data_IF_699308606739
#
_entry.id   IF_699308606739
#
_cell.length_a   1.000
_cell.length_b   1.000
_cell.length_c   1.000
_cell.angle_alpha   90.00
_cell.angle_beta   90.00
_cell.angle_gamma   90.00
#
_symmetry.space_group_name_H-M   'P 1'
#
loop_
_entity.id
_entity.type
_entity.pdbx_description
1 polymer ?
#
# COMPACT_ATOMS: atom_id res chain seq x y z
N UNK A 1 7.22 14.28 2.74
CA UNK A 1 6.25 13.42 1.63
C UNK A 1 5.16 13.11 1.68
N UNK A 2 4.22 13.70 0.10
CA UNK A 2 3.17 13.29 0.68
C UNK A 2 2.35 12.01 1.20
N UNK A 3 1.18 11.99 1.76
CA UNK A 3 0.36 10.87 2.20
C UNK A 3 0.68 9.52 1.29
N UNK A 4 0.26 8.61 1.25
CA UNK A 4 0.09 7.40 0.58
C UNK A 4 -1.62 7.05 0.88
N UNK A 5 -2.61 6.66 -0.04
CA UNK A 5 -3.40 6.29 0.33
C UNK A 5 -4.50 5.08 0.02
N UNK A 6 -5.63 4.13 0.31
CA UNK A 6 -5.50 3.33 0.41
C UNK A 6 -7.03 2.47 0.39
N UNK A 7 -7.53 1.78 -0.58
CA UNK A 7 -8.93 0.48 -0.34
C UNK A 7 -8.65 -0.81 0.11
N UNK A 8 -9.67 -0.89 0.82
CA UNK A 8 -9.72 -2.19 1.40
C UNK A 8 -11.34 -2.93 0.64
N UNK A 9 -10.74 -4.19 0.40
CA UNK A 9 -11.72 -5.14 -0.73
C UNK A 9 -13.82 -5.18 -0.39
N UNK A 10 -13.92 -4.27 1.08
CA UNK A 10 -15.11 -4.55 1.30
C UNK A 10 -16.08 -3.61 1.22
N UNK A 11 -16.53 -2.62 0.82
CA UNK A 11 -17.42 -1.82 1.24
C UNK A 11 -17.00 -0.59 2.21
N UNK A 12 -16.96 0.34 1.00
CA UNK A 12 -17.35 2.16 0.62
C UNK A 12 -15.76 2.24 1.32
N UNK A 13 -15.86 4.03 0.57
CA UNK A 13 -13.97 4.48 1.10
C UNK A 13 -15.05 6.17 1.51
N UNK A 14 -13.84 6.93 2.37
CA UNK A 14 -13.98 8.55 2.35
C UNK A 14 -12.87 9.53 2.44
N UNK A 15 -12.91 10.30 1.08
CA UNK A 15 -11.69 10.78 1.02
C UNK A 15 -11.68 12.41 1.82
N UNK A 16 -10.55 13.04 2.56
CA UNK A 16 -10.46 14.15 3.06
C UNK A 16 -9.41 15.04 2.36
N UNK A 17 -9.56 16.18 2.61
CA UNK A 17 -8.95 17.49 1.42
C UNK A 17 -7.73 18.36 3.10
N UNK A 18 -6.58 17.91 2.78
CA UNK A 18 -6.30 19.13 3.94
C UNK A 18 -5.48 20.02 3.32
N UNK A 19 -6.50 21.01 3.96
CA UNK A 19 -6.24 22.72 3.12
C UNK A 19 -5.43 23.15 4.20
N UNK A 20 -3.71 23.89 3.46
CA UNK A 20 -2.72 24.28 4.03
C UNK A 20 -3.46 26.11 4.11
N UNK A 21 -3.63 26.46 5.37
CA UNK A 21 -3.21 28.08 4.68
C UNK A 21 -2.43 28.31 6.40
N UNK A 22 -1.33 29.68 6.53
CA UNK A 22 -0.59 29.93 6.45
C UNK A 22 -0.08 30.18 8.05
N UNK A 23 -1.03 29.54 8.54
CA UNK A 23 -0.86 29.38 9.92
C UNK A 23 -1.15 28.06 10.64
N UNK A 24 -1.64 27.41 10.25
CA UNK A 24 -2.75 26.02 10.38
C UNK A 24 -3.17 24.42 9.64
N UNK A 25 -2.86 23.64 9.48
CA UNK A 25 -3.57 22.60 8.96
C UNK A 25 -5.11 22.44 9.02
N UNK A 26 -5.92 22.67 8.06
CA UNK A 26 -7.27 22.68 8.41
C UNK A 26 -7.64 21.88 7.41
N UNK A 27 -8.75 20.69 7.85
CA UNK A 27 -9.75 19.55 7.42
C UNK A 27 -10.64 20.58 6.66
N UNK A 28 -11.00 20.32 5.73
CA UNK A 28 -12.59 20.81 4.90
C UNK A 28 -13.23 19.93 3.92
N UNK A 29 -14.21 19.64 4.51
CA UNK A 29 -15.16 18.63 3.35
C UNK A 29 -15.81 19.88 2.52
N UNK A 30 -15.38 19.20 0.98
CA UNK A 30 -16.40 20.36 0.02
C UNK A 30 -17.40 19.40 -0.27
N UNK A 31 -18.51 20.11 0.88
CA UNK A 31 -19.74 19.86 0.24
C UNK A 31 -20.37 21.19 -0.13
N UNK A 32 -20.78 21.57 -1.18
CA UNK A 32 -21.49 22.14 -2.09
C UNK A 32 -22.54 21.66 -3.35
N UNK A 33 -23.75 21.00 -2.93
CA UNK A 33 -24.61 21.21 -3.54
C UNK A 33 -25.82 20.60 -2.49
N UNK A 34 -26.62 21.19 -2.36
CA UNK A 34 -27.71 20.68 -1.70
C UNK A 34 -28.41 21.57 -0.38
N UNK A 35 -28.59 22.29 -0.47
CA UNK A 35 -29.80 22.87 1.02
C UNK A 35 -30.67 23.19 -0.08
N UNK A 36 -31.73 22.36 -0.06
CA UNK A 36 -33.64 22.71 0.33
C UNK A 36 -34.22 21.06 0.04
N UNK A 37 -34.50 20.39 1.30
CA UNK A 37 -35.98 19.80 1.54
C UNK A 37 -35.73 19.39 3.14
N UNK A 38 -36.68 19.64 3.53
CA UNK A 38 -36.58 19.06 5.14
C UNK A 38 -37.60 17.90 5.03
N UNK A 39 -37.41 16.68 5.20
CA UNK A 39 -38.41 15.69 6.01
C UNK A 39 -37.98 14.54 6.07
N UNK A 40 -36.88 13.59 7.18
CA UNK A 40 -37.44 12.16 7.66
C UNK A 40 -36.70 11.36 6.36
N UNK A 41 -35.20 11.32 6.83
CA UNK A 41 -35.30 9.55 6.54
C UNK A 41 -33.37 9.65 7.11
N UNK A 42 -33.06 8.62 8.19
CA UNK A 42 -32.13 9.00 8.95
C UNK A 42 -31.46 7.73 8.36
N UNK A 43 -30.56 7.66 6.99
CA UNK A 43 -29.85 6.72 6.58
C UNK A 43 -28.55 6.93 7.03
N UNK A 44 -28.10 5.98 7.91
CA UNK A 44 -26.94 6.04 8.80
C UNK A 44 -25.74 5.05 7.34
N UNK A 45 -25.02 5.86 6.61
CA UNK A 45 -24.38 5.30 5.82
C UNK A 45 -23.16 5.24 6.88
N UNK A 46 -23.09 3.93 7.16
CA UNK A 46 -21.86 3.61 7.45
C UNK A 46 -20.53 3.91 6.87
N UNK A 47 -19.94 5.29 7.06
CA UNK A 47 -18.88 5.58 6.44
C UNK A 47 -17.45 4.43 6.48
N UNK A 48 -17.11 4.09 5.59
CA UNK A 48 -16.04 2.93 5.29
C UNK A 48 -14.95 3.25 6.13
N UNK A 49 -14.13 3.01 6.76
CA UNK A 49 -12.65 3.56 6.99
C UNK A 49 -11.51 3.60 6.07
N UNK A 50 -11.23 4.48 5.72
CA UNK A 50 -9.92 5.03 4.98
C UNK A 50 -8.58 5.03 5.45
N UNK A 51 -7.93 4.12 4.58
CA UNK A 51 -6.57 4.04 4.98
C UNK A 51 -5.31 4.77 4.34
N UNK A 52 -4.62 5.25 5.41
CA UNK A 52 -3.41 5.65 4.61
C UNK A 52 -1.79 5.39 5.36
N UNK A 53 -1.01 5.26 4.53
CA UNK A 53 0.44 4.69 4.48
C UNK A 53 1.03 6.67 4.92
N UNK A 54 1.52 7.11 5.67
CA UNK A 54 2.76 7.50 6.38
C UNK A 54 4.67 7.05 6.25
N UNK A 55 5.01 7.09 5.27
CA UNK A 55 6.47 6.92 5.11
C UNK A 55 7.47 8.21 5.70
N UNK A 56 6.45 8.74 6.16
CA UNK A 56 7.78 9.56 7.23
C UNK A 56 7.10 10.18 8.45
N UNK A 57 6.45 9.97 9.60
CA UNK A 57 5.22 9.32 10.14
C UNK A 57 5.76 10.72 11.08
N UNK A 58 4.72 12.34 10.91
CA UNK A 58 5.06 13.50 11.35
C UNK A 58 3.73 13.45 12.28
N UNK A 59 4.23 13.83 13.55
CA UNK A 59 3.41 14.03 14.89
C UNK A 59 2.07 15.00 14.82
N UNK A 60 2.10 15.89 14.19
CA UNK A 60 1.27 17.20 13.51
C UNK A 60 0.29 16.13 12.62
N UNK A 61 0.56 15.44 11.61
CA UNK A 61 0.09 14.35 10.35
C UNK A 61 -0.31 13.71 11.28
N UNK A 62 -0.15 12.85 11.73
CA UNK A 62 -0.68 11.48 12.94
C UNK A 62 -2.21 12.32 13.36
N UNK A 63 -1.56 13.47 14.14
CA UNK A 63 -2.81 13.86 15.02
C UNK A 63 -3.95 14.42 13.86
N UNK A 64 -3.81 15.43 12.58
CA UNK A 64 -4.52 15.51 11.98
C UNK A 64 -5.65 14.64 11.42
N UNK A 65 -5.81 13.50 11.91
CA UNK A 65 -6.26 12.17 11.39
C UNK A 65 -6.98 11.57 12.66
N UNK A 66 -6.93 12.28 13.86
CA UNK A 66 -8.13 12.36 15.22
C UNK A 66 -9.50 11.89 15.03
N UNK A 67 -10.07 11.00 15.32
CA UNK A 67 -11.36 10.66 15.19
C UNK A 67 -12.15 11.07 13.68
N UNK A 68 -10.97 11.12 12.73
CA UNK A 68 -11.49 10.68 11.19
C UNK A 68 -11.78 9.15 10.76
N UNK A 69 -11.60 8.44 11.64
CA UNK A 69 -11.83 7.00 11.52
C UNK A 69 -11.09 6.30 10.29
N UNK A 70 -9.88 6.83 10.08
CA UNK A 70 -8.64 6.72 9.10
C UNK A 70 -8.11 5.83 10.10
N UNK A 71 -7.63 4.35 9.10
CA UNK A 71 -6.87 3.62 9.48
C UNK A 71 -5.19 4.36 9.45
N UNK A 72 -4.41 4.32 9.95
CA UNK A 72 -2.77 4.78 9.62
C UNK A 72 -2.36 3.46 9.86
N UNK A 73 -1.16 3.50 8.45
CA UNK A 73 0.16 2.48 8.46
C UNK A 73 1.37 3.29 8.40
N UNK A 74 1.57 3.75 9.75
CA UNK A 74 3.25 4.15 9.96
C UNK A 74 4.63 3.08 9.24
N UNK A 75 5.73 4.17 8.56
CA UNK A 75 6.74 3.57 7.92
C UNK A 75 7.79 4.02 8.71
N UNK A 76 8.64 3.58 9.36
CA UNK A 76 9.70 3.47 10.64
C UNK A 76 10.79 3.78 9.65
N UNK A 77 11.40 5.10 9.27
CA UNK A 77 12.35 5.24 8.15
C UNK A 77 14.05 4.24 8.69
N UNK A 78 14.65 4.06 7.21
CA UNK A 78 15.81 3.33 7.31
C UNK A 78 16.19 3.40 8.78
N UNK A 79 16.97 4.84 8.80
CA UNK A 79 17.97 5.60 9.91
C UNK A 79 17.86 5.27 11.02
N UNK A 80 16.33 4.37 11.44
CA UNK A 80 16.01 4.40 12.55
C UNK A 80 16.45 2.71 13.07
N UNK A 81 16.45 1.84 11.82
CA UNK A 81 16.81 0.48 12.22
C UNK A 81 17.84 -0.13 12.99
N UNK A 82 19.24 0.56 12.97
CA UNK A 82 20.26 0.20 13.77
C UNK A 82 20.10 0.41 14.91
N UNK A 83 19.76 2.16 15.44
CA UNK A 83 19.38 2.19 16.62
C UNK A 83 18.23 1.55 17.55
N UNK A 84 17.59 0.96 16.75
CA UNK A 84 16.29 0.50 16.79
C UNK A 84 16.21 -1.57 17.47
N UNK A 85 17.17 -1.84 16.73
CA UNK A 85 17.70 -3.02 16.79
C UNK A 85 18.56 -3.26 17.88
N UNK A 86 19.36 -2.32 18.44
CA UNK A 86 20.50 -2.04 19.34
C UNK A 86 19.89 -1.71 20.84
N UNK A 87 18.95 -0.58 20.73
CA UNK A 87 18.38 -0.27 21.89
C UNK A 87 16.87 -0.36 21.99
N UNK A 88 16.11 -1.54 22.61
CA UNK A 88 14.36 -1.26 23.01
C UNK A 88 13.94 -0.24 23.56
N UNK A 89 15.03 0.51 24.43
CA UNK A 89 14.60 1.89 24.78
C UNK A 89 14.46 3.21 24.08
N UNK A 90 14.66 2.95 22.91
CA UNK A 90 14.78 3.73 21.67
C UNK A 90 13.50 3.36 20.68
N UNK A 91 13.07 2.20 20.74
CA UNK A 91 11.74 1.73 20.43
C UNK A 91 10.61 2.35 20.89
N UNK A 92 10.85 2.34 22.32
CA UNK A 92 9.87 2.71 23.43
C UNK A 92 9.70 4.46 23.30
N UNK A 93 11.14 4.90 23.53
CA UNK A 93 11.00 6.24 22.90
C UNK A 93 10.59 6.66 21.10
N UNK A 94 10.77 5.80 20.31
CA UNK A 94 10.12 6.34 19.08
C UNK A 94 8.28 6.05 19.35
N UNK A 95 7.93 5.19 20.25
CA UNK A 95 6.42 4.91 20.34
C UNK A 95 5.99 5.80 20.95
N UNK A 96 6.43 6.48 22.38
CA UNK A 96 6.21 8.02 22.77
C UNK A 96 5.77 8.87 21.79
N UNK A 97 6.79 8.97 20.83
CA UNK A 97 6.52 10.36 20.04
C UNK A 97 5.54 10.11 18.95
N UNK A 98 5.49 8.56 18.47
CA UNK A 98 4.60 8.79 17.37
C UNK A 98 3.08 7.96 17.43
N UNK A 99 2.53 7.38 18.31
CA UNK A 99 1.91 6.43 18.95
C UNK A 99 1.22 6.77 19.87
N UNK A 100 2.25 6.93 21.08
CA UNK A 100 0.90 6.55 22.34
C UNK A 100 0.29 7.91 22.44
N UNK A 101 0.64 9.11 21.92
CA UNK A 101 0.06 10.82 22.14
C UNK A 101 -1.46 10.34 21.32
N UNK A 102 -1.31 9.85 20.17
CA UNK A 102 -2.41 9.61 18.86
C UNK A 102 -3.25 8.66 18.87
N UNK A 103 -2.84 7.63 20.34
CA UNK A 103 -3.82 6.58 20.18
C UNK A 103 -4.48 6.34 20.99
N UNK A 104 -5.95 5.94 21.18
CA UNK A 104 -6.24 5.53 20.04
C UNK A 104 -7.41 6.45 19.42
N UNK A 105 -6.86 7.71 19.69
CA UNK A 105 -8.12 8.59 18.87
C UNK A 105 -7.91 8.65 17.20
N UNK A 106 -6.21 8.77 16.77
CA UNK A 106 -6.23 8.66 15.59
C UNK A 106 -5.80 7.06 15.82
N UNK A 107 -5.96 6.24 14.73
CA UNK A 107 -6.41 4.66 14.38
C UNK A 107 -5.28 3.90 13.83
N UNK A 108 -3.94 3.91 14.47
CA UNK A 108 -2.81 3.35 14.07
C UNK A 108 -2.92 1.96 14.20
N UNK A 109 -2.82 1.26 12.79
CA UNK A 109 -3.20 -0.72 12.67
C UNK A 109 -1.77 -1.43 12.29
N UNK A 110 -1.08 -0.25 11.56
CA UNK A 110 -0.22 -1.31 11.28
C UNK A 110 1.33 0.16 11.08
N UNK A 111 2.68 -1.06 11.42
CA UNK A 111 3.78 -0.66 11.26
C UNK A 111 4.74 -1.21 10.51
N UNK A 112 5.64 -0.38 9.47
CA UNK A 112 6.27 -0.75 9.04
C UNK A 112 7.75 -0.54 9.37
N UNK A 113 8.77 -1.03 10.20
CA UNK A 113 10.08 -0.86 10.64
C UNK A 113 10.86 -1.21 9.17
N UNK A 114 11.53 0.34 8.74
CA UNK A 114 12.12 0.35 7.29
C UNK A 114 11.32 0.34 6.56
N UNK A 115 11.67 0.40 4.84
CA UNK A 115 11.25 0.47 4.09
C UNK A 115 11.85 -0.12 2.53
N UNK A 116 12.32 -1.14 2.53
CA UNK A 116 12.85 -1.89 1.14
C UNK A 116 14.90 -1.78 2.20
N UNK A 117 14.60 -2.03 3.18
CA UNK A 117 15.86 -1.64 4.28
C UNK A 117 16.32 -2.85 3.95
N UNK A 118 16.69 -4.04 2.81
CA UNK A 118 17.38 -5.12 2.93
C UNK A 118 18.33 -4.97 2.33
N UNK A 119 18.96 -4.10 1.70
CA UNK A 119 20.83 -3.61 1.40
C UNK A 119 21.36 -3.93 2.54
N UNK A 120 22.31 -4.84 2.00
CA UNK A 120 23.08 -5.92 3.09
C UNK A 120 23.40 -5.22 4.28
N UNK A 121 23.74 -4.06 4.24
CA UNK A 121 23.94 -3.53 5.48
C UNK A 121 23.04 -3.28 6.61
N UNK A 122 21.96 -3.12 6.28
CA UNK A 122 20.76 -3.50 7.21
C UNK A 122 19.84 -4.43 7.35
N UNK A 123 20.20 -5.62 6.86
CA UNK A 123 19.49 -6.46 6.74
C UNK A 123 19.99 -6.86 8.26
N UNK A 124 21.05 -7.12 8.70
CA UNK A 124 21.03 -8.47 10.15
C UNK A 124 20.63 -7.51 11.11
N UNK A 125 20.37 -6.46 11.31
CA UNK A 125 19.52 -5.33 12.04
C UNK A 125 17.79 -5.40 12.13
N UNK A 126 17.46 -5.74 10.81
CA UNK A 126 15.96 -5.73 10.76
C UNK A 126 15.17 -6.40 11.61
N UNK A 127 15.42 -7.88 12.14
CA UNK A 127 14.71 -8.66 12.51
C UNK A 127 14.62 -8.05 13.85
N UNK A 128 15.88 -7.69 14.78
CA UNK A 128 15.80 -7.42 16.11
C UNK A 128 14.57 -5.86 16.50
N UNK A 129 15.42 -4.82 15.01
CA UNK A 129 14.47 -3.93 15.18
C UNK A 129 12.64 -3.87 15.21
N UNK A 130 12.55 -4.87 14.44
CA UNK A 130 11.04 -5.23 14.77
C UNK A 130 10.70 -6.12 15.68
N UNK A 131 11.34 -7.00 16.39
CA UNK A 131 10.96 -7.60 17.32
C UNK A 131 10.92 -6.49 18.71
N UNK A 132 12.34 -5.40 18.54
CA UNK A 132 11.79 -4.62 19.50
C UNK A 132 10.55 -3.65 19.56
N UNK A 133 10.53 -3.17 18.54
CA UNK A 133 9.15 -2.56 18.60
C UNK A 133 7.50 -3.40 18.84
N UNK A 134 7.57 -4.32 18.56
CA UNK A 134 6.66 -5.28 18.34
C UNK A 134 6.19 -5.65 20.36
N UNK A 135 7.79 -5.92 21.14
CA UNK A 135 7.70 -5.75 22.41
C UNK A 135 7.68 -4.73 23.03
N UNK A 136 8.17 -3.23 22.78
CA UNK A 136 7.43 -2.41 23.23
C UNK A 136 6.21 -1.69 23.21
N UNK A 137 5.59 -1.93 21.90
CA UNK A 137 4.14 -1.83 22.40
C UNK A 137 3.79 -3.04 23.12
N UNK A 138 4.11 -4.23 23.29
CA UNK A 138 3.34 -4.97 24.08
C UNK A 138 3.35 -4.37 25.61
N UNK A 139 4.61 -4.23 25.97
CA UNK A 139 4.90 -3.18 27.20
C UNK A 139 4.21 -2.04 27.38
N UNK A 140 3.68 -1.74 26.49
CA UNK A 140 2.60 -0.40 26.75
C UNK A 140 1.27 -1.16 26.64
N UNK A 141 0.73 -1.93 26.52
CA UNK A 141 -0.46 -2.65 26.45
C UNK A 141 -1.16 -2.81 25.35
N UNK A 142 -0.28 -2.48 24.31
CA UNK A 142 -0.88 -1.55 22.83
C UNK A 142 -0.43 -3.01 21.94
N UNK A 143 -1.46 -4.17 21.75
CA UNK A 143 -1.84 -5.27 21.22
C UNK A 143 -2.49 -5.39 19.39
N UNK A 144 -2.91 -4.04 19.69
CA UNK A 144 -4.14 -3.93 18.44
C UNK A 144 -3.18 -3.18 16.82
N UNK A 145 -1.80 -3.12 17.05
CA UNK A 145 -1.09 -2.54 16.36
C UNK A 145 -0.01 -4.08 15.49
N UNK A 146 -0.42 -3.70 14.56
CA UNK A 146 0.70 -5.23 13.96
C UNK A 146 1.74 -4.58 12.93
N UNK A 147 2.63 -5.46 13.36
CA UNK A 147 4.37 -5.05 13.07
C UNK A 147 5.03 -5.35 12.07
N UNK A 148 5.55 -4.61 10.86
CA UNK A 148 6.19 -5.87 9.69
C UNK A 148 7.06 -5.61 8.95
N UNK A 149 7.60 -5.28 8.14
CA UNK A 149 8.65 -4.19 7.13
C UNK A 149 8.08 -4.38 5.73
N UNK A 150 8.63 -3.24 5.24
CA UNK A 150 8.46 -3.33 3.52
C UNK A 150 9.13 -3.75 2.46
N UNK A 151 9.24 -4.17 1.67
CA UNK A 151 9.88 -4.97 0.66
C UNK A 151 9.38 -4.44 -0.61
N UNK A 152 10.55 -4.08 -1.68
CA UNK A 152 10.30 -4.06 -2.73
C UNK A 152 10.18 -5.09 -3.43
N UNK A 153 8.70 -5.69 -4.63
CA UNK A 153 8.78 -6.89 -5.36
C UNK A 153 10.27 -7.29 -6.23
N UNK A 154 10.79 -6.29 -6.44
CA UNK A 154 11.83 -6.38 -7.70
C UNK A 154 13.48 -7.12 -6.30
N UNK A 155 13.14 -6.77 -5.52
CA UNK A 155 14.59 -6.92 -4.17
C UNK A 155 14.19 -8.39 -3.59
N UNK A 156 12.71 -8.49 -3.11
CA UNK A 156 12.16 -9.73 -2.56
C UNK A 156 12.30 -11.05 -3.67
N UNK A 157 12.16 -10.70 -4.49
CA UNK A 157 11.83 -12.24 -5.98
C UNK A 157 13.11 -12.15 -6.50
N UNK A 158 13.51 -13.39 -6.55
CA UNK A 158 14.75 -13.63 -7.46
C UNK A 158 14.10 -14.33 -9.16
N UNK A 159 13.19 -15.59 -8.74
CA UNK A 159 12.44 -15.49 -10.36
C UNK A 159 11.19 -15.03 -9.70
N UNK A 160 10.16 -14.36 -10.35
CA UNK A 160 9.25 -13.68 -10.54
C UNK A 160 8.16 -14.31 -11.20
N UNK A 161 8.56 -14.76 -12.45
CA UNK A 161 8.12 -15.86 -13.76
C UNK A 161 8.27 -16.90 -14.67
N UNK A 162 7.43 -17.81 -14.29
CA UNK A 162 5.82 -17.78 -13.82
C UNK A 162 5.85 -17.59 -12.37
N UNK A 163 4.50 -17.60 -11.88
CA UNK A 163 4.57 -17.53 -10.30
C UNK A 163 4.48 -18.88 -9.86
N UNK A 164 4.18 -20.15 -10.49
CA UNK A 164 4.43 -21.25 -10.50
C UNK A 164 6.12 -21.39 -9.33
N UNK A 165 7.19 -20.80 -10.22
CA UNK A 165 8.54 -20.70 -10.08
C UNK A 165 9.12 -19.67 -9.29
N UNK A 166 8.01 -18.97 -8.62
CA UNK A 166 8.96 -17.50 -7.74
C UNK A 166 9.23 -17.87 -6.19
N UNK A 167 10.39 -17.68 -6.24
CA UNK A 167 11.00 -17.71 -4.45
C UNK A 167 11.51 -16.58 -4.19
N UNK A 168 11.93 -16.15 -3.08
CA UNK A 168 12.39 -15.22 -2.55
C UNK A 168 13.83 -15.56 -2.72
N UNK A 169 14.71 -14.16 -3.48
CA UNK A 169 15.83 -13.62 -3.73
C UNK A 169 16.79 -14.27 -2.09
N UNK A 170 17.97 -15.16 -2.99
CA UNK A 170 18.78 -15.25 -1.76
C UNK A 170 19.97 -14.75 -1.88
N UNK A 171 20.98 -14.24 -0.92
CA UNK A 171 20.67 -15.20 0.22
C UNK A 171 19.74 -14.64 1.48
N UNK A 172 18.99 -13.19 0.85
CA UNK A 172 18.02 -12.80 1.35
C UNK A 172 16.89 -13.52 1.93
N UNK A 173 16.21 -14.24 1.16
CA UNK A 173 15.43 -15.25 1.68
C UNK A 173 15.29 -16.29 3.03
N UNK A 174 16.75 -16.48 2.90
CA UNK A 174 17.10 -17.18 4.33
C UNK A 174 17.01 -16.58 5.46
N UNK A 175 18.42 -15.36 4.94
CA UNK A 175 18.49 -14.55 6.34
C UNK A 175 17.75 -13.34 7.10
N UNK A 176 16.23 -12.69 6.37
CA UNK A 176 15.86 -12.13 6.84
C UNK A 176 14.34 -12.34 6.84
N UNK A 177 14.22 -13.05 5.08
CA UNK A 177 12.42 -13.04 4.89
C UNK A 177 11.51 -14.42 5.67
N UNK A 178 12.80 -15.70 5.83
CA UNK A 178 11.81 -16.68 6.65
C UNK A 178 12.06 -16.39 8.43
N UNK A 179 12.95 -15.82 8.59
CA UNK A 179 12.49 -15.69 10.00
C UNK A 179 11.90 -14.27 10.29
N UNK A 180 11.23 -13.69 9.44
CA UNK A 180 10.18 -12.52 9.64
C UNK A 180 9.17 -13.09 9.34
N UNK A 181 8.66 -14.17 8.60
CA UNK A 181 7.23 -14.95 7.84
C UNK A 181 6.76 -16.04 9.37
N UNK A 182 7.97 -16.42 9.99
CA UNK A 182 7.91 -17.18 11.11
C UNK A 182 7.34 -15.86 12.52
N UNK A 183 7.91 -15.17 12.44
CA UNK A 183 7.12 -13.82 13.31
C UNK A 183 6.13 -13.09 12.78
N UNK A 184 5.30 -13.09 11.52
CA UNK A 184 4.65 -12.63 10.99
C UNK A 184 3.61 -13.50 11.31
N UNK A 185 3.50 -14.93 11.59
CA UNK A 185 2.27 -15.45 11.70
C UNK A 185 2.47 -15.69 13.14
N UNK A 186 3.21 -15.49 13.94
CA UNK A 186 3.01 -15.66 15.60
C UNK A 186 2.84 -14.32 16.01
N UNK A 187 2.28 -13.54 15.27
CA UNK A 187 2.40 -12.15 15.86
C UNK A 187 0.89 -11.73 14.60
N UNK A 188 0.32 -12.68 13.98
CA UNK A 188 -1.20 -12.29 13.32
C UNK A 188 -0.68 -11.24 12.45
N UNK A 189 0.62 -10.86 11.56
CA UNK A 189 0.60 -9.86 11.00
C UNK A 189 0.65 -10.11 9.28
N UNK A 190 1.19 -9.16 9.02
CA UNK A 190 1.01 -9.29 6.90
C UNK A 190 2.72 -9.15 6.54
N UNK A 191 2.42 -9.44 5.48
CA UNK A 191 3.90 -9.53 4.26
C UNK A 191 3.38 -7.95 3.61
N UNK A 192 4.43 -7.10 4.05
CA UNK A 192 3.88 -5.89 3.03
C UNK A 192 5.25 -5.78 1.85
N UNK A 193 4.64 -4.98 0.77
CA UNK A 193 5.09 -5.29 -0.71
C UNK A 193 4.82 -4.03 -1.32
N UNK A 194 6.21 -3.64 -2.11
CA UNK A 194 5.53 -2.87 -2.73
C UNK A 194 5.63 -3.45 -4.48
N UNK A 195 4.60 -3.66 -5.37
CA UNK A 195 4.08 -3.76 -6.43
C UNK A 195 3.89 -2.74 -7.80
N UNK A 196 4.93 -2.89 -8.23
CA UNK A 196 5.06 -1.75 -9.84
C UNK A 196 5.05 -2.58 -10.74
N UNK A 197 3.67 -2.44 -11.41
CA UNK A 197 3.71 -3.28 -12.47
C UNK A 197 4.20 -2.45 -13.97
N UNK A 198 3.72 -1.24 -13.92
CA UNK A 198 5.16 0.21 -14.76
C UNK A 198 6.56 -0.36 -14.62
N UNK A 199 6.94 -0.42 -13.68
CA UNK A 199 8.99 -0.51 -13.20
C UNK A 199 8.94 -2.48 -13.87
N UNK A 200 8.15 -3.16 -13.71
CA UNK A 200 7.97 -4.53 -14.33
C UNK A 200 8.42 -4.69 -15.61
N UNK A 201 7.35 -4.07 -15.85
CA UNK A 201 6.82 -3.70 -17.59
C UNK A 201 8.34 -3.08 -18.17
N UNK A 202 8.42 -2.14 -17.48
CA UNK A 202 9.88 -1.20 -17.97
C UNK A 202 11.23 -1.87 -18.41
N UNK A 203 11.53 -3.31 -17.26
CA UNK A 203 12.33 -4.15 -17.56
C UNK A 203 12.27 -5.33 -18.12
N UNK A 204 11.24 -5.93 -18.56
CA UNK A 204 10.58 -7.05 -18.92
C UNK A 204 10.00 -6.34 -20.68
N UNK A 205 10.54 -6.54 -21.71
CA UNK A 205 9.93 -6.12 -22.86
C UNK A 205 8.93 -7.21 -23.35
N UNK A 206 8.86 -8.42 -23.11
CA UNK A 206 8.05 -8.95 -23.42
C UNK A 206 6.60 -9.02 -22.95
N UNK A 207 6.49 -8.03 -21.68
CA UNK A 207 5.23 -7.63 -20.93
C UNK A 207 4.20 -6.81 -21.88
N UNK A 208 3.63 -7.02 -22.25
CA UNK A 208 2.62 -6.35 -23.42
C UNK A 208 2.18 -5.16 -22.49
N UNK A 209 1.87 -3.82 -22.68
CA UNK A 209 1.04 -2.66 -22.18
C UNK A 209 -0.17 -2.99 -21.21
N UNK A 210 -1.03 -3.55 -22.19
CA UNK A 210 -2.50 -3.94 -22.09
C UNK A 210 -2.41 -5.05 -21.23
N UNK A 211 -1.68 -5.55 -20.82
CA UNK A 211 -1.73 -6.48 -19.46
C UNK A 211 -1.34 -5.90 -18.63
N UNK A 212 -0.61 -4.90 -18.15
CA UNK A 212 -0.31 -4.03 -17.01
C UNK A 212 -1.12 -3.44 -16.67
N UNK A 213 -2.33 -2.75 -17.95
CA UNK A 213 -3.39 -1.52 -17.66
C UNK A 213 -4.59 -2.40 -17.11
N UNK A 214 -4.70 -3.14 -16.74
CA UNK A 214 -6.12 -4.30 -16.84
C UNK A 214 -7.21 -4.47 -18.02
N UNK A 215 -6.14 -4.19 -19.09
CA UNK A 215 -7.23 -4.03 -20.77
C UNK A 215 -7.43 -5.33 -20.69
N UNK A 216 -8.70 -6.05 -21.10
CA UNK A 216 -9.62 -6.53 -22.05
C UNK A 216 -9.27 -6.97 -23.34
N UNK A 217 -8.39 -7.87 -24.46
CA UNK A 217 -8.34 -7.55 -25.31
C UNK A 217 -7.99 -9.36 -25.64
N UNK A 218 -8.46 -9.49 -26.61
CA UNK A 218 -7.82 -11.63 -27.25
C UNK A 218 -6.03 -11.35 -27.15
N UNK A 219 -5.92 -12.62 -26.10
CA UNK A 219 -4.35 -12.73 -26.08
C UNK A 219 -3.79 -11.58 -25.12
N UNK A 220 -4.09 -10.32 -24.71
CA UNK A 220 -3.84 -10.32 -23.12
C UNK A 220 -4.04 -11.49 -21.97
N UNK A 221 -3.25 -12.54 -21.97
CA UNK A 221 -3.40 -12.65 -20.62
C UNK A 221 -1.58 -13.62 -20.87
N UNK A 222 -1.69 -13.98 -19.57
CA UNK A 222 -0.03 -14.63 -19.21
C UNK A 222 -0.36 -16.40 -18.55
N UNK A 223 -0.33 -17.59 -19.41
CA UNK A 223 -0.36 -18.80 -18.96
C UNK A 223 0.47 -19.35 -17.70
N UNK A 224 0.27 -19.45 -16.97
CA UNK A 224 1.26 -20.40 -16.22
C UNK A 224 1.48 -22.02 -15.99
N UNK A 225 2.06 -22.18 -17.24
CA UNK A 225 2.13 -23.50 -17.83
C UNK A 225 2.39 -24.89 -16.98
N UNK A 226 2.87 -24.49 -16.23
CA UNK A 226 2.92 -25.54 -14.77
C UNK A 226 1.72 -25.70 -13.73
N UNK A 227 1.07 -24.59 -13.67
CA UNK A 227 -0.26 -24.44 -12.67
C UNK A 227 -1.59 -25.00 -13.57
N UNK A 228 -1.11 -24.15 -14.94
CA UNK A 228 -2.55 -24.15 -15.75
C UNK A 228 -3.59 -22.95 -15.15
N UNK A 229 -3.14 -22.11 -14.47
CA UNK A 229 -3.65 -20.85 -13.99
C UNK A 229 -3.45 -19.91 -15.45
N UNK A 230 -4.36 -18.95 -15.26
CA UNK A 230 -4.27 -17.55 -16.58
C UNK A 230 -4.12 -16.46 -15.86
N UNK A 231 -3.40 -15.96 -15.89
CA UNK A 231 -3.65 -14.34 -15.68
C UNK A 231 -3.69 -13.48 -16.49
N UNK A 232 -4.90 -12.49 -16.02
CA UNK A 232 -5.35 -11.78 -16.94
C UNK A 232 -5.02 -10.02 -16.80
N UNK A 233 -3.97 -9.89 -15.57
CA UNK A 233 -2.97 -8.37 -15.92
C UNK A 233 -1.77 -9.23 -14.51
N UNK A 234 -0.69 -8.19 -14.89
CA UNK A 234 0.42 -7.94 -14.06
C UNK A 234 0.33 -7.63 -12.77
N UNK A 235 -0.73 -7.19 -12.12
CA UNK A 235 -0.97 -7.05 -10.91
C UNK A 235 -1.00 -8.55 -9.80
N UNK A 236 -2.36 -9.45 -10.37
CA UNK A 236 -2.53 -10.24 -9.40
C UNK A 236 -1.02 -11.45 -9.74
N UNK A 237 -0.35 -11.46 -11.36
CA UNK A 237 0.83 -12.24 -11.34
C UNK A 237 2.17 -12.07 -10.92
N UNK A 238 1.72 -10.80 -10.18
CA UNK A 238 3.04 -10.26 -9.09
C UNK A 238 2.87 -10.58 -8.03
N UNK A 239 1.41 -10.25 -7.71
CA UNK A 239 0.77 -11.02 -6.31
C UNK A 239 1.07 -12.24 -5.63
N UNK A 240 0.86 -13.10 -6.80
CA UNK A 240 0.84 -15.01 -6.72
C UNK A 240 2.15 -15.31 -6.36
N UNK A 241 3.53 -14.50 -7.00
CA UNK A 241 4.58 -14.56 -7.00
C UNK A 241 5.23 -14.50 -5.61
N UNK A 242 4.44 -13.69 -4.80
CA UNK A 242 4.89 -13.39 -3.51
C UNK A 242 4.07 -14.66 -2.76
N UNK A 243 2.71 -14.91 -3.43
CA UNK A 243 2.18 -15.91 -2.46
C UNK A 243 2.38 -17.16 -2.43
N UNK A 244 3.11 -17.32 -3.74
CA UNK A 244 4.30 -18.46 -3.76
C UNK A 244 5.28 -18.76 -3.16
N UNK A 245 6.18 -17.59 -3.41
CA UNK A 245 7.25 -17.40 -2.55
C UNK A 245 7.08 -17.83 -1.38
N UNK A 246 6.11 -16.92 -0.78
CA UNK A 246 5.72 -17.48 1.22
C UNK A 246 5.39 -18.88 1.08
N UNK A 247 4.49 -19.57 0.23
CA UNK A 247 4.05 -21.10 0.10
C UNK A 247 5.19 -21.72 0.04
N UNK A 248 6.31 -21.92 -0.67
CA UNK A 248 7.62 -22.17 -1.21
C UNK A 248 8.33 -22.22 0.20
N UNK A 249 8.24 -21.34 1.27
CA UNK A 249 8.76 -20.69 2.45
C UNK A 249 8.14 -21.60 3.57
N UNK A 250 7.17 -22.18 3.26
CA UNK A 250 6.13 -22.80 4.42
C UNK A 250 4.60 -22.07 5.15
N UNK A 251 4.81 -20.66 4.55
CA UNK A 251 3.32 -19.56 5.07
C UNK A 251 2.93 -19.04 4.19
N UNK A 252 2.01 -20.11 3.59
CA UNK A 252 1.14 -19.65 2.35
C UNK A 252 -0.18 -18.70 3.07
N UNK A 253 -0.52 -18.93 4.27
CA UNK A 253 -1.68 -18.47 5.40
C UNK A 253 -1.73 -16.55 5.60
N UNK A 254 -0.37 -15.85 5.25
CA UNK A 254 0.34 -14.80 5.59
C UNK A 254 -0.72 -13.77 4.92
N UNK A 255 -1.37 -13.12 5.49
CA UNK A 255 -1.78 -11.69 4.90
C UNK A 255 -1.08 -11.47 3.59
N UNK A 256 -1.00 -10.63 2.18
CA UNK A 256 -0.41 -9.90 1.94
C UNK A 256 -0.81 -8.33 1.59
N UNK A 257 -0.38 -7.54 1.84
CA UNK A 257 -0.46 -6.18 1.85
C UNK A 257 0.04 -5.41 0.44
N UNK A 258 -0.23 -4.55 -0.51
CA UNK A 258 0.24 -4.30 -1.46
C UNK A 258 0.56 -2.54 -1.07
N UNK A 259 1.76 -2.48 -0.11
CA UNK A 259 2.15 -1.14 0.34
C UNK A 259 1.74 -0.05 -0.74
N UNK A 260 2.47 -0.42 -2.14
CA UNK A 260 2.59 0.84 -2.83
C UNK A 260 2.67 0.16 -3.73
N UNK A 261 1.77 0.68 -4.61
CA UNK A 261 1.29 0.85 -6.26
C UNK A 261 0.63 1.69 -7.04
N UNK A 262 1.41 1.82 -8.49
CA UNK A 262 1.06 2.89 -8.89
C UNK A 262 1.35 2.89 -10.44
N UNK A 263 1.00 4.13 -11.25
CA UNK A 263 1.61 4.46 -12.60
C UNK A 263 2.29 6.10 -12.70
N UNK A 264 3.56 6.19 -13.89
CA UNK A 264 3.66 7.66 -13.36
C UNK A 264 2.56 8.05 -14.62
N UNK A 265 2.42 9.80 -14.24
CA UNK A 265 1.45 10.28 -15.34
C UNK A 265 2.95 11.17 -15.91
N UNK A 266 4.18 11.77 -15.73
CA UNK A 266 5.11 12.16 -16.55
C UNK A 266 6.62 11.06 -16.36
N UNK A 267 7.55 11.16 -17.22
CA UNK A 267 8.51 10.41 -17.10
C UNK A 267 9.76 10.91 -16.33
N UNK A 268 10.46 10.54 -16.01
CA UNK A 268 11.83 11.49 -15.95
C UNK A 268 13.10 11.22 -16.49
N UNK A 269 13.03 9.80 -17.83
CA UNK A 269 14.52 10.21 -18.73
C UNK A 269 13.75 9.79 -19.70
N UNK A 270 14.38 10.00 -20.42
CA UNK A 270 14.09 9.52 -22.31
C UNK A 270 13.83 7.98 -22.35
N UNK A 271 12.86 7.93 -23.05
CA UNK A 271 12.72 6.45 -23.41
C UNK A 271 11.33 5.97 -22.35
N UNK A 272 10.65 6.69 -20.80
CA UNK A 272 9.69 6.90 -20.49
C UNK A 272 8.66 7.01 -21.37
N UNK A 273 8.11 6.73 -22.49
CA UNK A 273 7.05 7.02 -23.23
C UNK A 273 5.93 6.57 -22.87
N UNK A 274 5.26 5.49 -21.94
CA UNK A 274 4.13 5.11 -21.46
C UNK A 274 3.81 6.00 -20.35
N UNK A 275 4.97 6.48 -19.62
CA UNK A 275 4.47 7.54 -18.36
C UNK A 275 3.78 8.55 -18.73
N UNK A 276 2.26 8.41 -19.30
CA UNK A 276 1.56 9.53 -19.60
C UNK A 276 0.02 9.33 -18.60
N UNK A 277 -0.57 10.60 -18.39
CA UNK A 277 -1.21 10.86 -18.11
C UNK A 277 -2.62 9.67 -18.27
N UNK A 278 -2.72 9.88 -19.67
CA UNK A 278 -3.88 8.64 -20.11
C UNK A 278 -3.62 6.96 -19.52
N UNK A 279 -2.16 6.55 -19.26
CA UNK A 279 -2.25 5.13 -19.15
C UNK A 279 -2.04 5.33 -17.69
N UNK A 280 -1.89 6.54 -17.05
CA UNK A 280 -1.78 6.84 -15.07
C UNK A 280 -2.71 6.33 -14.92
N UNK A 281 -4.43 7.55 -15.64
CA UNK A 281 -5.50 6.83 -15.29
C UNK A 281 -5.67 5.89 -15.70
N UNK A 282 -5.83 5.43 -16.68
CA UNK A 282 -6.07 3.67 -17.19
C UNK A 282 -5.71 2.78 -15.76
N UNK A 283 -4.59 2.45 -15.67
CA UNK A 283 -4.05 1.54 -14.37
C UNK A 283 -4.81 2.03 -13.31
N UNK A 284 -4.86 3.27 -12.94
CA UNK A 284 -5.40 3.19 -11.50
C UNK A 284 -7.01 2.77 -11.65
N UNK A 285 -7.83 3.23 -12.86
CA UNK A 285 -9.26 2.94 -12.88
C UNK A 285 -9.29 1.33 -12.79
N UNK A 286 -8.16 0.90 -14.03
CA UNK A 286 -8.25 -0.92 -13.69
C UNK A 286 -7.91 -1.52 -12.41
N UNK A 287 -6.96 -0.67 -11.28
CA UNK A 287 -6.88 -1.44 -10.54
C UNK A 287 -8.12 -1.05 -9.54
N UNK A 288 -8.47 0.07 -9.32
CA UNK A 288 -9.68 0.13 -8.53
C UNK A 288 -10.86 -0.77 -9.31
N UNK A 289 -11.13 -1.04 -10.01
CA UNK A 289 -12.15 -1.80 -10.58
C UNK A 289 -11.95 -3.29 -10.09
N UNK A 290 -10.49 -3.79 -10.73
CA UNK A 290 -10.20 -5.11 -9.88
C UNK A 290 -10.61 -5.14 -8.95
N UNK A 291 -9.94 -4.48 -7.89
CA UNK A 291 -10.07 -4.53 -6.17
C UNK A 291 -12.02 -4.39 -5.51
N UNK A 292 -12.42 -3.54 -6.50
CA UNK A 292 -13.66 -4.30 -6.34
C UNK A 292 -14.52 -5.12 -6.60
N UNK A 293 -13.81 -5.43 -7.80
CA UNK A 293 -14.57 -6.65 -8.40
C UNK A 293 -14.75 -8.05 -6.92
N UNK A 294 -14.13 -8.00 -6.42
CA UNK A 294 -13.62 -8.90 -5.60
C UNK A 294 -13.25 -10.35 -6.04
N UNK A 295 -12.65 -10.20 -7.15
CA UNK A 295 -12.38 -11.81 -7.67
C UNK A 295 -10.76 -12.16 -6.72
N UNK A 296 -10.69 -11.35 -6.49
CA UNK A 296 -8.81 -11.50 -5.68
C UNK A 296 -8.12 -11.73 -6.84
N UNK A 297 -7.19 -12.91 -6.26
CA UNK A 297 -6.28 -12.97 -7.45
C UNK A 297 -6.06 -14.66 -7.73
N UNK A 298 -5.57 -15.21 -9.38
CA UNK A 298 -5.62 -16.49 -9.20
C UNK A 298 -5.82 -17.51 -7.85
N UNK A 299 -4.11 -17.35 -7.27
CA UNK A 299 -4.47 -18.36 -6.28
C UNK A 299 -4.75 -18.20 -4.59
N UNK A 300 -5.45 -16.83 -4.59
CA UNK A 300 -6.20 -16.42 -3.53
C UNK A 300 -7.24 -15.48 -4.02
N UNK A 301 -8.89 -15.82 -3.50
CA UNK A 301 -10.03 -15.44 -3.69
C UNK A 301 -10.09 -14.82 -3.05
N UNK A 302 -9.54 -14.57 -1.90
CA UNK A 302 -9.96 -13.04 -0.62
C UNK A 302 -8.97 -11.93 -1.09
N UNK A 303 -8.26 -12.23 -2.71
CA UNK A 303 -7.24 -11.29 -2.36
C UNK A 303 -6.05 -10.55 -1.69
N UNK A 304 -5.24 -9.59 -1.97
CA UNK A 304 -4.67 -9.01 -0.97
C UNK A 304 -5.29 -8.35 0.20
N UNK A 305 -5.02 -8.30 1.38
CA UNK A 305 -5.71 -7.84 2.12
C UNK A 305 -6.20 -6.01 2.08
N UNK A 306 -4.93 -5.70 2.09
CA UNK A 306 -5.01 -4.16 1.52
C UNK A 306 -3.94 -3.81 0.37
N UNK A 307 -4.48 -2.36 -0.55
CA UNK A 307 -3.49 -1.88 -1.49
C UNK A 307 -3.61 -0.39 -1.88
N UNK A 308 -2.32 -0.22 -1.52
CA UNK A 308 -1.67 1.16 -1.12
C UNK A 308 -1.77 1.85 -2.37
N UNK A 309 -2.01 3.10 -2.91
CA UNK A 309 -1.91 3.85 -4.07
C UNK A 309 -0.82 4.60 -3.95
N UNK A 310 0.40 4.88 -4.12
CA UNK A 310 1.11 5.72 -4.52
C UNK A 310 0.98 6.45 -5.94
N UNK A 311 1.73 8.04 -5.86
CA UNK A 311 1.15 8.70 -4.36
C UNK A 311 -0.32 10.08 -4.21
N UNK A 312 -0.74 10.51 -3.33
CA UNK A 312 -1.54 10.99 -3.08
C UNK A 312 -1.34 12.27 -4.29
N UNK A 313 -0.36 12.71 -4.16
CA UNK A 313 -0.22 14.30 -4.59
C UNK A 313 1.30 14.08 -5.45
N UNK A 314 1.49 14.75 -6.76
CA UNK A 314 2.85 14.72 -6.82
C UNK A 314 3.44 15.90 -6.09
N UNK A 315 4.84 15.72 -5.70
CA UNK A 315 5.64 16.40 -5.40
C UNK A 315 6.16 17.84 -6.95
N UNK A 316 6.46 18.72 -6.35
CA UNK A 316 6.67 20.16 -7.63
C UNK A 316 7.19 19.64 -8.52
N UNK A 317 7.04 19.79 -9.65
CA UNK A 317 7.25 19.50 -10.74
C UNK A 317 8.78 19.51 -10.82
N UNK A 318 9.18 18.52 -10.91
CA UNK A 318 11.64 19.04 -11.22
C UNK A 318 11.62 18.07 -12.35
N UNK A 319 11.74 18.58 -13.60
CA UNK A 319 12.56 18.38 -14.70
C UNK A 319 13.51 16.99 -14.70
N UNK A 320 12.61 15.66 -15.03
CA UNK A 320 13.32 14.42 -15.04
C UNK A 320 13.01 14.00 -13.69
N UNK A 321 11.79 13.86 -13.31
CA UNK A 321 11.06 13.33 -11.88
C UNK A 321 9.77 12.60 -12.23
N UNK A 322 9.41 11.45 -12.14
CA UNK A 322 8.50 10.30 -12.45
C UNK A 322 7.35 11.29 -11.19
N UNK A 323 6.37 11.63 -12.31
CA UNK A 323 5.32 12.01 -11.04
C UNK A 323 4.43 11.05 -10.84
N UNK A 324 4.25 10.13 -9.99
CA UNK A 324 3.30 9.15 -10.04
C UNK A 324 1.46 9.70 -8.79
N UNK A 325 1.41 10.95 -8.69
CA UNK A 325 0.17 11.69 -7.82
C UNK A 325 -1.12 11.14 -8.39
N UNK A 326 -1.97 11.31 -7.75
CA UNK A 326 -3.17 10.98 -8.17
C UNK A 326 -4.36 12.64 -8.34
N UNK A 327 -3.24 13.11 -7.37
CA UNK A 327 -3.34 14.85 -6.99
C UNK A 327 -2.30 15.37 -7.92
N UNK A 328 -2.46 16.85 -8.23
CA UNK A 328 -1.74 17.90 -8.85
C UNK A 328 -0.94 17.99 -7.55
N UNK A 329 0.47 18.71 -7.77
CA UNK A 329 1.35 19.50 -6.20
C UNK A 329 0.39 20.39 -5.57
N UNK A 330 -0.59 20.85 -6.24
CA UNK A 330 -1.85 21.96 -6.01
C UNK A 330 -2.63 21.59 -5.28
N UNK A 331 -2.62 20.19 -5.02
CA UNK A 331 -4.38 19.49 -4.74
C UNK A 331 -5.41 19.22 -5.70
N UNK A 332 -5.26 20.01 -6.61
CA UNK A 332 -6.51 19.49 -7.86
C UNK A 332 -6.52 18.15 -8.28
N UNK A 333 -7.30 17.57 -8.34
CA UNK A 333 -7.58 16.39 -9.41
C UNK A 333 -7.11 15.74 -10.39
N UNK A 334 -6.31 14.66 -10.71
CA UNK A 334 -5.59 14.71 -11.99
C UNK A 334 -6.48 13.72 -12.83
N UNK A 335 -7.38 12.49 -12.26
CA UNK A 335 -7.94 11.90 -12.83
C UNK A 335 -9.18 11.88 -12.63
N UNK A 336 -10.86 11.26 -13.45
CA UNK A 336 -11.62 11.51 -13.02
C UNK A 336 -11.51 10.13 -12.49
N UNK A 337 -11.64 9.75 -11.62
CA UNK A 337 -11.48 8.29 -11.06
C UNK A 337 -12.68 8.25 -9.93
N UNK A 338 -13.74 7.71 -9.58
CA UNK A 338 -14.77 7.39 -8.64
C UNK A 338 -14.14 6.38 -7.45
N UNK A 339 -13.56 6.85 -6.56
CA UNK A 339 -13.79 6.25 -5.69
C UNK A 339 -14.77 5.93 -4.63
N UNK A 340 -15.73 6.19 -4.51
CA UNK A 340 -16.88 6.27 -4.09
C UNK A 340 -18.07 4.87 -4.56
N UNK A 341 -19.17 4.53 -3.78
CA UNK A 341 -20.72 3.83 -4.56
C UNK A 341 -21.31 4.82 -3.52
N UNK A 342 -22.45 5.76 -4.36
CA UNK A 342 -23.55 6.00 -3.47
C UNK A 342 -24.55 4.25 -3.82
N UNK A 343 -24.34 3.60 -2.52
CA UNK A 343 -26.01 2.56 -2.54
C UNK A 343 -27.32 3.17 -2.22
N UNK A 344 -27.53 3.87 -3.87
CA UNK A 344 -29.17 3.98 -4.16
C UNK A 344 -29.61 2.76 -4.10
N UNK A 345 -30.66 2.44 -3.00
CA UNK A 345 -31.95 1.37 -3.24
C UNK A 345 -32.42 1.56 -4.46
N UNK A 346 -31.94 1.43 -5.79
CA UNK A 346 -33.30 1.17 -6.71
C UNK A 346 -34.01 0.04 -6.50
N UNK A 347 -34.89 0.27 -5.84
CA UNK A 347 -36.20 -0.33 -5.44
C UNK A 347 -36.90 -0.61 -7.05
N UNK A 348 -37.11 -1.83 -7.55
CA UNK A 348 -38.45 -2.06 -7.79
C UNK A 348 -39.17 -2.85 -7.01
#
# INVERSE_FOLDING_TARGET
MPPILLFRSRNCIAFLFLHRNRRHLHLSLLSRHAISDARSHRSRCLRAPLYVRLPNPDANLIRSFSFTNTSLFLSIPNTFIIPLASNRSLALRWLYGHVLPFFPRSKISLISVGDDAVSSDLAPFLMPAIRNIYQALHDLGINKISVSTTFSFINAIATSFPPSSAMFQEPLGDLVIKPLLQFLEDSNSSFLVKIYPYNMYRINSEIPIGFTLFQEHPFNFRDDLMTGVRYRNLFDMMVDAVITSMAVAGHQNIPVVVAETGWPSSGGEYGEIDATPAYAETYIKGLVAHLRSGLGTPLRKEGVAETYIFELADKEVKQGTRNWGILYANMTKKYNIEFWQWQGLVLQ
#
